data_IF_587004644748
#
_entry.id   IF_587004644748
#
_cell.length_a   1.000
_cell.length_b   1.000
_cell.length_c   1.000
_cell.angle_alpha   90.00
_cell.angle_beta   90.00
_cell.angle_gamma   90.00
#
_symmetry.space_group_name_H-M   'P 1'
#
loop_
_entity.id
_entity.type
_entity.pdbx_description
1 polymer ?
#
# COMPACT_ATOMS: atom_id res chain seq x y z
N UNK A 1 72.10 0.60 23.21
CA UNK A 1 72.05 1.75 21.84
C UNK A 1 70.91 0.99 21.23
N UNK A 2 69.30 1.22 22.16
CA UNK A 2 68.37 0.64 21.82
C UNK A 2 67.49 1.49 20.77
N UNK A 3 67.16 1.38 19.16
CA UNK A 3 66.28 1.82 18.46
C UNK A 3 64.98 1.99 18.30
N UNK A 4 64.58 2.76 19.39
CA UNK A 4 62.72 2.79 19.11
C UNK A 4 62.29 3.01 17.98
N UNK A 5 61.33 2.22 17.03
CA UNK A 5 61.12 1.90 15.79
C UNK A 5 59.37 2.88 16.00
N UNK A 6 59.08 4.23 16.27
CA UNK A 6 57.47 4.54 16.20
C UNK A 6 56.75 3.82 14.90
N UNK A 7 55.91 3.33 14.96
CA UNK A 7 54.78 3.15 13.73
C UNK A 7 53.86 3.84 13.91
N UNK A 8 53.70 4.91 12.94
CA UNK A 8 52.73 5.74 12.44
C UNK A 8 51.40 4.97 11.88
N UNK A 9 50.56 4.56 13.53
CA UNK A 9 49.43 3.99 12.41
C UNK A 9 48.50 5.34 12.16
N UNK A 10 48.21 5.71 10.72
CA UNK A 10 47.16 6.74 10.03
C UNK A 10 45.76 5.86 9.97
N UNK A 11 44.95 6.60 10.65
CA UNK A 11 43.70 5.93 10.29
C UNK A 11 43.08 6.55 8.98
N UNK A 12 42.90 5.08 8.20
CA UNK A 12 41.88 5.37 7.08
C UNK A 12 40.92 5.31 7.44
N UNK A 13 39.92 6.55 7.28
CA UNK A 13 38.58 7.03 7.20
C UNK A 13 38.18 6.52 6.00
N UNK A 14 37.23 6.02 5.73
CA UNK A 14 36.54 4.97 4.89
C UNK A 14 35.25 6.21 4.72
N UNK A 15 35.13 6.93 4.13
CA UNK A 15 34.64 7.68 3.57
C UNK A 15 33.05 6.87 2.92
N UNK A 16 32.22 6.30 3.78
CA UNK A 16 31.26 5.30 2.50
C UNK A 16 30.57 6.32 2.50
N UNK A 17 30.83 6.94 1.13
CA UNK A 17 29.49 7.76 0.22
C UNK A 17 28.07 6.26 0.04
N UNK A 18 27.13 6.30 0.85
CA UNK A 18 25.99 5.45 -0.07
C UNK A 18 25.56 6.54 -0.41
N UNK A 19 25.26 6.06 -1.92
CA UNK A 19 24.83 6.90 -2.65
C UNK A 19 23.20 7.35 -2.36
N UNK A 20 22.87 8.46 -2.64
CA UNK A 20 21.66 8.99 -2.25
C UNK A 20 21.00 8.47 -3.09
N UNK A 21 19.97 7.12 -3.06
CA UNK A 21 19.04 6.79 -4.12
C UNK A 21 17.68 7.67 -3.88
N UNK A 22 17.83 8.59 -3.03
CA UNK A 22 16.68 9.35 -3.15
C UNK A 22 16.40 10.43 -4.26
N UNK A 23 15.44 10.51 -5.20
CA UNK A 23 15.15 12.02 -5.91
C UNK A 23 13.95 12.56 -5.50
N UNK A 24 13.95 13.93 -4.99
CA UNK A 24 12.48 14.59 -4.89
C UNK A 24 12.36 15.28 -5.84
N UNK A 25 11.21 14.85 -6.14
CA UNK A 25 10.56 15.19 -7.49
C UNK A 25 9.36 17.13 -7.09
N UNK A 26 9.99 17.83 -7.39
CA UNK A 26 8.75 18.76 -7.16
C UNK A 26 8.06 19.49 -8.10
N UNK A 27 8.73 18.49 -9.42
CA UNK A 27 7.12 18.79 -10.54
C UNK A 27 6.18 18.42 -10.43
N UNK A 28 6.10 17.07 -9.77
CA UNK A 28 4.73 16.37 -9.71
C UNK A 28 3.86 17.14 -8.22
N UNK A 29 4.29 18.49 -7.76
CA UNK A 29 3.16 19.32 -6.73
C UNK A 29 2.33 19.97 -7.68
N UNK A 30 2.36 20.19 -8.61
CA UNK A 30 0.69 20.58 -9.94
C UNK A 30 -0.45 19.76 -9.48
N UNK A 31 0.14 17.94 -9.85
CA UNK A 31 -0.98 17.32 -9.28
C UNK A 31 -1.79 17.60 -8.26
N UNK A 32 -1.17 17.85 -7.13
CA UNK A 32 -1.87 18.21 -5.72
C UNK A 32 -2.46 19.63 -5.91
N UNK A 33 -1.43 20.30 -6.25
CA UNK A 33 -1.92 21.92 -6.44
C UNK A 33 -3.61 22.10 -7.33
N UNK A 34 -3.41 21.19 -8.59
CA UNK A 34 -4.69 21.15 -9.24
C UNK A 34 -5.74 20.55 -9.19
N UNK A 35 -5.94 19.40 -8.04
CA UNK A 35 -6.81 19.00 -7.56
C UNK A 35 -7.37 19.20 -6.15
N UNK A 36 -6.78 20.45 -5.71
CA UNK A 36 -6.52 21.23 -4.24
C UNK A 36 -6.83 19.99 -2.94
N UNK A 37 -5.59 19.43 -3.03
CA UNK A 37 -5.29 18.11 -2.08
C UNK A 37 -3.80 18.08 -1.82
N UNK A 38 -4.01 17.53 -0.29
CA UNK A 38 -2.49 17.58 0.20
C UNK A 38 -2.41 15.65 0.17
N UNK A 39 -0.84 15.70 -0.04
CA UNK A 39 -0.46 14.45 -0.23
C UNK A 39 1.19 14.13 -0.20
N UNK A 40 1.54 12.94 -0.61
CA UNK A 40 2.68 12.12 -1.00
C UNK A 40 2.85 11.33 -2.43
N UNK A 41 3.75 11.01 -3.18
CA UNK A 41 3.24 10.24 -3.91
C UNK A 41 4.94 9.74 -3.73
N UNK A 42 5.05 8.36 -4.24
CA UNK A 42 6.54 7.83 -3.81
C UNK A 42 6.58 6.92 -5.23
N UNK A 43 7.57 6.31 -6.07
CA UNK A 43 8.07 5.64 -6.84
C UNK A 43 9.20 4.91 -6.51
N UNK A 44 9.43 3.37 -6.46
CA UNK A 44 11.13 2.75 -6.17
C UNK A 44 11.03 1.78 -7.59
N UNK A 45 11.97 2.51 -8.52
CA UNK A 45 12.59 1.57 -9.43
C UNK A 45 13.48 0.49 -8.96
N UNK A 46 12.68 -1.15 -9.00
CA UNK A 46 13.33 -2.04 -8.39
C UNK A 46 14.46 -2.44 -8.75
N UNK A 47 14.91 -2.29 -10.59
CA UNK A 47 16.45 -2.18 -10.79
C UNK A 47 17.54 -1.32 -10.24
N UNK A 48 17.08 -0.49 -9.93
CA UNK A 48 18.47 0.94 -9.76
C UNK A 48 17.68 1.30 -8.15
N UNK A 49 17.04 0.64 -7.44
CA UNK A 49 16.86 1.18 -6.37
C UNK A 49 16.83 2.28 -6.19
N UNK A 50 16.27 3.07 -6.75
CA UNK A 50 15.63 4.31 -7.01
C UNK A 50 14.94 4.66 -6.67
N UNK A 51 14.50 5.65 -5.55
CA UNK A 51 13.36 6.41 -5.16
C UNK A 51 13.22 7.79 -5.96
N UNK A 52 11.98 7.98 -6.07
CA UNK A 52 11.25 9.06 -6.66
C UNK A 52 10.19 9.69 -6.10
N UNK A 53 10.05 11.02 -5.39
CA UNK A 53 9.34 11.46 -4.27
C UNK A 53 9.05 12.51 -4.23
N UNK A 54 7.60 12.91 -4.04
CA UNK A 54 7.10 14.20 -3.41
C UNK A 54 6.64 13.82 -2.41
N UNK A 55 6.80 15.17 -1.57
CA UNK A 55 7.01 15.15 -0.51
C UNK A 55 7.20 13.83 0.85
N UNK A 56 8.53 13.91 0.89
CA UNK A 56 9.45 13.15 1.56
C UNK A 56 8.97 13.20 2.74
N UNK A 57 8.56 14.35 3.68
CA UNK A 57 8.25 14.21 5.23
C UNK A 57 6.72 13.69 5.40
N UNK A 58 5.78 14.02 4.50
CA UNK A 58 4.61 12.81 4.71
C UNK A 58 4.85 11.50 3.93
N UNK A 59 5.76 11.01 3.33
CA UNK A 59 5.84 9.77 2.75
C UNK A 59 6.63 8.93 3.81
N UNK A 60 7.76 9.64 4.72
CA UNK A 60 7.91 8.97 5.74
C UNK A 60 7.71 8.98 7.21
N UNK A 61 7.24 9.91 7.68
CA UNK A 61 7.24 10.36 9.24
C UNK A 61 5.76 10.64 9.59
N UNK A 62 4.92 10.45 8.28
CA UNK A 62 3.35 10.50 8.83
C UNK A 62 2.82 8.99 8.90
N UNK A 63 2.10 9.18 9.35
CA UNK A 63 0.85 7.67 9.54
C UNK A 63 -0.86 8.23 9.89
N UNK A 64 -0.97 7.36 8.65
CA UNK A 64 -2.57 7.57 8.76
C UNK A 64 -3.48 6.24 8.63
N UNK A 65 -4.79 6.09 8.82
CA UNK A 65 -5.48 5.29 8.57
C UNK A 65 -5.54 4.53 7.58
N UNK A 66 -5.02 2.97 6.74
CA UNK A 66 -5.03 2.37 6.26
C UNK A 66 -6.25 2.35 4.99
N UNK A 67 -7.10 2.28 5.56
CA UNK A 67 -8.73 1.79 5.42
C UNK A 67 -8.62 1.12 4.28
N UNK A 68 -9.36 1.02 2.89
CA UNK A 68 -9.35 -0.27 2.61
C UNK A 68 -8.12 -0.71 1.80
N UNK A 69 -7.01 -0.39 2.00
CA UNK A 69 -5.59 -0.91 2.00
C UNK A 69 -4.92 -2.00 2.53
N UNK A 70 -5.73 -2.29 3.66
CA UNK A 70 -6.15 -3.13 5.05
C UNK A 70 -6.38 -4.13 4.38
N UNK A 71 -7.13 -4.09 3.38
CA UNK A 71 -7.67 -5.71 2.56
C UNK A 71 -6.74 -6.50 1.78
N UNK A 72 -5.35 -6.06 1.64
CA UNK A 72 -4.46 -6.71 1.59
C UNK A 72 -3.78 -7.73 2.64
N UNK A 73 -3.64 -7.32 3.82
CA UNK A 73 -3.42 -7.98 5.06
C UNK A 73 -4.28 -8.58 5.19
N UNK A 74 -5.76 -8.31 5.30
CA UNK A 74 -6.43 -9.25 5.85
C UNK A 74 -7.19 -10.37 4.90
N UNK A 75 -6.67 -10.22 3.88
CA UNK A 75 -6.78 -11.27 2.88
C UNK A 75 -5.71 -12.71 2.82
N UNK A 76 -4.56 -11.49 3.32
CA UNK A 76 -3.56 -12.76 3.70
C UNK A 76 -3.93 -13.41 4.72
N UNK A 77 -3.81 -12.99 5.67
CA UNK A 77 -4.34 -13.93 7.13
C UNK A 77 -5.26 -14.49 7.02
N UNK A 78 -6.51 -13.77 6.20
CA UNK A 78 -7.71 -15.16 5.90
C UNK A 78 -7.57 -16.57 5.26
N UNK A 79 -6.61 -16.05 4.31
CA UNK A 79 -5.90 -16.99 3.92
C UNK A 79 -5.09 -18.08 4.40
N UNK A 80 -4.51 -17.55 5.04
CA UNK A 80 -3.51 -18.28 5.75
C UNK A 80 -3.89 -18.75 7.12
N UNK A 81 -4.89 -18.37 7.66
CA UNK A 81 -5.38 -19.19 8.71
C UNK A 81 -6.98 -20.24 8.33
N UNK A 82 -6.95 -20.34 6.94
CA UNK A 82 -7.97 -20.89 6.34
C UNK A 82 -9.17 -20.69 6.65
N UNK A 83 -9.42 -19.18 6.76
CA UNK A 83 -10.71 -18.36 7.41
C UNK A 83 -11.48 -18.41 5.86
N UNK A 84 -11.15 -18.01 4.57
CA UNK A 84 -10.92 -18.63 3.37
C UNK A 84 -10.30 -19.51 2.51
N UNK A 85 -10.45 -20.30 1.95
CA UNK A 85 -10.16 -21.31 1.21
C UNK A 85 -9.42 -21.06 0.30
N UNK A 86 -9.33 -20.05 -0.47
CA UNK A 86 -9.25 -19.50 -1.84
C UNK A 86 -9.55 -18.59 -2.33
N UNK A 87 -9.85 -17.76 -3.72
CA UNK A 87 -10.16 -16.61 -3.71
C UNK A 87 -11.60 -16.25 -4.53
N UNK A 88 -12.11 -17.83 -4.47
CA UNK A 88 -13.63 -17.94 -5.20
C UNK A 88 -14.43 -18.39 -3.95
N UNK A 89 -13.75 -18.83 -2.99
CA UNK A 89 -14.75 -18.99 -1.57
C UNK A 89 -16.05 -17.54 -1.50
N UNK A 90 -17.26 -18.13 -1.53
CA UNK A 90 -18.08 -16.74 -0.74
C UNK A 90 -18.28 -17.02 0.54
N UNK A 91 -18.39 -15.46 0.83
CA UNK A 91 -18.94 -15.08 2.09
C UNK A 91 -20.41 -14.85 1.75
N UNK A 92 -21.04 -15.65 2.21
CA UNK A 92 -22.93 -14.68 2.35
C UNK A 92 -22.90 -13.71 3.06
N UNK A 93 -23.94 -13.17 1.97
CA UNK A 93 -24.38 -11.41 2.54
C UNK A 93 -25.93 -12.02 3.63
N UNK A 94 -25.26 -10.97 5.00
CA UNK A 94 -25.88 -11.22 5.79
C UNK A 94 -27.50 -10.56 6.12
N UNK A 95 -27.88 -9.85 5.05
CA UNK A 95 -29.45 -9.36 4.48
C UNK A 95 -29.35 -7.73 4.56
N UNK A 96 -28.24 -7.22 5.43
CA UNK A 96 -28.02 -6.05 6.32
C UNK A 96 -27.85 -4.99 4.50
N UNK A 97 -28.90 -4.14 4.28
CA UNK A 97 -27.93 -3.27 3.40
C UNK A 97 -27.10 -1.89 4.20
N UNK A 98 -26.07 -2.02 3.90
CA UNK A 98 -25.46 -0.38 5.06
C UNK A 98 -24.53 0.91 3.69
N UNK A 99 -25.94 0.87 2.74
CA UNK A 99 -25.66 1.73 1.80
C UNK A 99 -24.83 1.81 0.86
N UNK A 100 -24.61 0.50 0.06
CA UNK A 100 -23.27 -0.48 -0.52
C UNK A 100 -24.29 -1.39 -1.92
N UNK A 101 -24.96 -0.80 -2.49
CA UNK A 101 -25.93 -1.66 -2.99
C UNK A 101 -25.22 -3.26 -3.92
N UNK A 102 -24.03 -2.73 -4.42
CA UNK A 102 -23.38 -3.56 -4.97
C UNK A 102 -22.39 -4.86 -3.64
N UNK A 103 -22.53 -4.22 -2.73
CA UNK A 103 -22.51 -5.21 -1.37
C UNK A 103 -23.12 -6.44 -1.30
N UNK A 104 -24.54 -5.71 -1.17
CA UNK A 104 -25.79 -6.25 -0.97
C UNK A 104 -26.35 -7.80 -1.64
N UNK A 105 -24.95 -8.76 -1.65
CA UNK A 105 -25.00 -9.76 -2.42
C UNK A 105 -24.14 -11.35 -1.72
N UNK A 106 -24.37 -12.66 -1.68
CA UNK A 106 -23.57 -13.10 -1.73
C UNK A 106 -22.18 -12.99 -2.67
N UNK A 107 -20.72 -13.10 -2.12
CA UNK A 107 -19.71 -12.87 -3.12
C UNK A 107 -18.35 -13.71 -2.77
N UNK A 108 -17.61 -13.65 -3.21
CA UNK A 108 -16.14 -14.50 -3.04
C UNK A 108 -15.38 -13.34 -2.76
N UNK A 109 -14.33 -13.84 -2.18
CA UNK A 109 -13.28 -13.04 -1.96
C UNK A 109 -12.50 -12.07 -2.99
N UNK A 110 -12.11 -12.76 -4.37
CA UNK A 110 -11.89 -11.87 -5.77
C UNK A 110 -12.54 -10.71 -6.06
N UNK A 111 -14.27 -11.07 -6.18
CA UNK A 111 -15.01 -9.49 -6.02
C UNK A 111 -15.02 -8.63 -5.27
N UNK A 112 -15.25 -9.10 -3.57
CA UNK A 112 -15.28 -8.53 -2.62
C UNK A 112 -13.76 -7.66 -2.47
N UNK A 113 -13.14 -8.28 -3.03
CA UNK A 113 -11.80 -7.15 -3.08
C UNK A 113 -11.49 -6.28 -4.27
N UNK A 114 -12.35 -6.41 -5.63
CA UNK A 114 -12.52 -6.13 -6.52
C UNK A 114 -13.46 -4.38 -6.11
N UNK A 115 -14.21 -4.81 -5.98
CA UNK A 115 -14.91 -3.88 -6.16
C UNK A 115 -15.14 -3.29 -4.28
N UNK A 116 -13.94 -3.57 -3.30
CA UNK A 116 -13.31 -3.22 -1.88
C UNK A 116 -14.47 -3.34 -1.14
N UNK A 117 -15.58 -4.02 -1.08
CA UNK A 117 -16.45 -4.49 -0.20
C UNK A 117 -16.17 -4.43 1.24
N UNK A 118 -16.67 -3.43 2.29
CA UNK A 118 -16.21 -3.14 3.66
C UNK A 118 -17.32 -4.40 4.56
N UNK A 119 -18.55 -4.25 4.17
CA UNK A 119 -19.03 -5.50 4.96
C UNK A 119 -18.48 -6.95 4.71
N UNK A 120 -18.10 -6.89 4.09
CA UNK A 120 -17.47 -8.32 3.44
C UNK A 120 -16.14 -8.58 4.57
N UNK A 121 -15.20 -7.55 4.35
CA UNK A 121 -14.19 -7.53 5.02
C UNK A 121 -14.18 -7.48 6.29
N UNK A 122 -15.37 -7.32 7.22
CA UNK A 122 -15.64 -7.28 8.42
C UNK A 122 -15.73 -8.02 8.94
N UNK A 123 -16.40 -8.85 7.86
CA UNK A 123 -17.04 -10.98 8.56
C UNK A 123 -15.83 -11.27 8.07
N UNK A 124 -15.30 -11.09 7.57
CA UNK A 124 -13.72 -12.16 7.61
C UNK A 124 -13.01 -11.55 8.94
N UNK A 125 -12.61 -10.54 8.98
CA UNK A 125 -11.70 -10.46 10.27
C UNK A 125 -12.90 -10.67 11.18
N UNK A 126 -13.72 -10.47 11.68
CA UNK A 126 -14.86 -11.46 13.04
C UNK A 126 -14.50 -12.47 12.82
N UNK A 127 -14.32 -14.18 11.67
CA UNK A 127 -13.78 -15.26 11.39
C UNK A 127 -12.55 -15.36 11.55
N UNK A 128 -11.92 -14.53 11.48
CA UNK A 128 -10.20 -14.17 12.28
C UNK A 128 -9.70 -14.28 13.15
N UNK A 129 -10.90 -12.87 14.18
CA UNK A 129 -10.68 -13.22 15.50
C UNK A 129 -9.83 -12.41 15.86
N UNK A 130 -9.58 -11.74 16.88
CA UNK A 130 -8.87 -10.74 17.19
C UNK A 130 -7.36 -11.25 18.09
N UNK A 131 -7.45 -12.03 18.62
CA UNK A 131 -5.67 -12.66 18.99
C UNK A 131 -5.26 -13.19 17.58
N UNK A 132 -5.80 -13.69 16.74
CA UNK A 132 -5.35 -14.22 15.47
C UNK A 132 -4.68 -12.86 14.72
N UNK A 133 -5.49 -11.94 14.45
CA UNK A 133 -5.44 -10.28 13.51
C UNK A 133 -4.61 -9.83 14.43
N UNK A 134 -3.95 -9.72 15.95
CA UNK A 134 -3.04 -9.16 16.23
C UNK A 134 -1.65 -9.80 16.18
N UNK A 135 -1.47 -11.33 16.74
CA UNK A 135 -0.43 -12.20 16.01
C UNK A 135 -0.37 -11.15 14.81
N UNK A 136 -0.60 -11.34 13.52
CA UNK A 136 -0.28 -11.14 12.63
C UNK A 136 -0.22 -9.48 12.37
N UNK A 137 -0.62 -8.81 12.85
CA UNK A 137 -0.25 -7.37 13.16
C UNK A 137 1.25 -7.47 13.53
N UNK A 138 1.20 -7.90 14.47
CA UNK A 138 3.01 -7.90 14.98
C UNK A 138 4.09 -8.62 14.29
N UNK A 139 3.50 -9.59 13.90
CA UNK A 139 4.71 -10.60 12.69
C UNK A 139 4.65 -9.73 11.76
N UNK A 140 4.06 -8.62 11.09
CA UNK A 140 4.45 -7.43 9.89
C UNK A 140 5.13 -6.61 10.39
N UNK A 141 5.22 -6.53 11.65
CA UNK A 141 5.57 -4.94 12.24
C UNK A 141 4.45 -4.20 11.32
N UNK A 142 3.09 -4.10 11.32
CA UNK A 142 2.13 -3.55 10.33
C UNK A 142 1.43 -2.17 11.19
N UNK A 143 2.15 -1.55 10.82
CA UNK A 143 1.91 0.12 11.53
C UNK A 143 2.14 0.33 12.99
N UNK A 144 1.12 0.59 13.21
CA UNK A 144 1.33 1.22 15.14
C UNK A 144 0.05 -0.31 15.71
N UNK A 145 0.22 -1.13 14.93
CA UNK A 145 -0.67 -2.77 15.29
C UNK A 145 -1.43 -2.69 16.46
N UNK A 146 -2.44 -1.32 16.26
CA UNK A 146 -3.73 -1.12 17.08
C UNK A 146 -4.84 -1.76 16.81
N UNK A 147 -5.39 -2.91 17.32
CA UNK A 147 -6.85 -3.11 17.41
C UNK A 147 -7.79 -2.38 18.48
N UNK A 148 -8.73 -1.54 17.18
CA UNK A 148 -10.08 -1.42 18.59
C UNK A 148 -11.16 -2.26 17.87
N UNK A 149 -11.99 -2.42 17.28
CA UNK A 149 -13.14 -3.00 17.20
C UNK A 149 -12.33 -3.93 15.32
N UNK A 150 -12.78 -5.44 16.18
CA UNK A 150 -12.21 -6.22 15.64
C UNK A 150 -12.02 -6.42 14.19
N UNK A 151 -13.74 -5.38 13.86
CA UNK A 151 -14.65 -5.32 12.05
C UNK A 151 -14.28 -4.07 11.95
N UNK A 152 -13.70 -3.00 12.41
CA UNK A 152 -13.67 -1.29 11.93
C UNK A 152 -12.30 -0.45 11.90
N UNK A 153 -11.31 -1.34 12.82
CA UNK A 153 -10.14 -0.83 13.09
C UNK A 153 -9.31 0.08 12.46
N UNK A 154 -9.06 -0.63 10.90
CA UNK A 154 -8.52 -0.34 9.96
C UNK A 154 -9.49 1.08 8.93
N UNK A 155 -10.26 1.47 9.47
CA UNK A 155 -11.48 2.48 9.06
C UNK A 155 -11.65 3.55 10.44
N UNK A 156 -11.50 3.91 11.70
CA UNK A 156 -11.38 4.18 12.73
C UNK A 156 -10.48 5.09 13.20
N UNK A 157 -9.19 5.33 12.32
CA UNK A 157 -7.99 5.71 12.99
C UNK A 157 -7.60 5.11 14.22
N UNK A 158 -8.02 3.92 14.10
CA UNK A 158 -7.04 2.87 15.84
C UNK A 158 -5.74 2.69 15.36
N UNK A 159 -5.74 1.73 13.97
CA UNK A 159 -4.53 1.35 12.93
C UNK A 159 -4.27 2.30 12.30
N UNK A 160 -2.68 3.09 12.03
CA UNK A 160 -2.11 3.79 11.46
C UNK A 160 -0.75 3.26 10.57
N UNK A 161 -0.81 3.45 9.64
CA UNK A 161 0.25 3.34 8.53
C UNK A 161 0.85 4.00 8.02
N UNK A 162 2.41 3.97 7.77
CA UNK A 162 2.82 5.23 7.09
C UNK A 162 3.13 4.87 5.45
N UNK A 163 2.82 5.64 4.62
CA UNK A 163 3.16 5.44 3.29
C UNK A 163 4.54 4.71 2.56
N UNK A 164 5.76 4.85 3.33
CA UNK A 164 7.00 3.99 3.54
C UNK A 164 6.42 2.37 3.58
N UNK A 165 5.83 2.40 4.54
CA UNK A 165 5.24 1.12 5.11
C UNK A 165 4.42 0.55 4.56
N UNK A 166 3.66 0.93 3.71
CA UNK A 166 2.33 0.63 2.46
C UNK A 166 3.75 0.09 1.45
N UNK A 167 4.44 1.29 0.75
CA UNK A 167 4.68 0.65 -0.46
C UNK A 167 5.95 -0.52 -0.03
N UNK A 168 6.59 -0.83 1.22
CA UNK A 168 7.69 -2.20 1.38
C UNK A 168 6.56 -3.04 1.54
N UNK A 169 5.65 -3.32 2.02
CA UNK A 169 4.94 -3.90 2.08
C UNK A 169 4.32 -4.64 0.61
N UNK A 170 3.72 -3.62 -0.35
CA UNK A 170 3.49 -4.31 -1.69
C UNK A 170 4.34 -5.02 -2.41
N UNK A 171 5.90 -4.07 -2.09
CA UNK A 171 7.06 -4.85 -2.72
C UNK A 171 7.13 -6.22 -2.32
N UNK A 172 7.02 -6.84 -1.03
CA UNK A 172 7.64 -7.72 -0.65
C UNK A 172 6.48 -8.73 -0.68
N UNK A 173 5.20 -8.40 -0.70
CA UNK A 173 3.57 -8.89 -1.46
C UNK A 173 4.48 -9.61 -2.91
N UNK A 174 5.09 -8.68 -4.04
CA UNK A 174 5.18 -8.71 -5.07
C UNK A 174 6.11 -10.36 -5.44
N UNK A 175 7.44 -10.19 -4.61
CA UNK A 175 8.20 -11.13 -4.40
C UNK A 175 8.16 -12.60 -3.40
N UNK A 176 6.73 -12.25 -2.76
CA UNK A 176 6.35 -13.62 -2.35
C UNK A 176 7.86 -13.71 -0.84
N UNK A 177 7.64 -12.69 -0.38
CA UNK A 177 8.64 -12.39 0.63
C UNK A 177 7.82 -11.61 2.10
N UNK A 178 6.79 -11.53 2.13
CA UNK A 178 5.78 -12.00 3.53
C UNK A 178 6.03 -13.13 3.85
N UNK A 179 5.49 -13.19 5.56
CA UNK A 179 5.65 -14.65 5.83
C UNK A 179 4.34 -14.93 5.72
N UNK A 180 3.58 -15.57 4.64
CA UNK A 180 2.45 -16.42 4.34
C UNK A 180 3.48 -17.23 3.11
N UNK A 181 2.16 -18.08 3.40
CA UNK A 181 2.43 -19.30 2.27
C UNK A 181 2.45 -18.66 0.43
N UNK A 182 3.19 -18.84 -0.31
CA UNK A 182 3.60 -18.13 -1.28
C UNK A 182 1.96 -18.49 -2.30
N UNK A 183 1.56 -19.50 -2.22
CA UNK A 183 0.24 -19.62 -3.00
C UNK A 183 -0.73 -18.57 -2.28
N UNK A 184 -0.59 -18.29 -0.95
CA UNK A 184 -1.73 -17.02 -0.37
C UNK A 184 -1.31 -15.49 -1.35
N UNK A 185 0.26 -15.23 -1.25
CA UNK A 185 0.14 -14.83 -1.97
C UNK A 185 0.02 -14.23 -3.33
N UNK A 186 -0.05 -14.96 -4.15
CA UNK A 186 -0.14 -15.10 -5.44
C UNK A 186 -1.59 -14.85 -5.40
N UNK A 187 -2.33 -15.66 -4.79
CA UNK A 187 -3.74 -14.93 -4.85
C UNK A 187 -4.96 -13.79 -4.76
N UNK A 188 -3.69 -12.68 -4.05
CA UNK A 188 -3.40 -11.61 -3.50
C UNK A 188 -3.18 -10.90 -4.54
N UNK A 189 -2.15 -11.42 -5.13
CA UNK A 189 -1.34 -10.18 -6.26
C UNK A 189 -2.33 -10.63 -7.74
N UNK A 190 -3.01 -12.04 -7.99
CA UNK A 190 -4.03 -11.95 -8.89
C UNK A 190 -5.08 -11.31 -8.93
N UNK A 191 -5.58 -10.98 -7.32
CA UNK A 191 -6.91 -9.80 -7.42
C UNK A 191 -6.57 -8.39 -7.45
N UNK A 192 -5.28 -8.32 -7.12
CA UNK A 192 -4.37 -6.86 -7.16
C UNK A 192 -4.31 -6.01 -8.61
N UNK A 193 -4.57 -6.77 -9.50
CA UNK A 193 -3.97 -6.55 -10.87
C UNK A 193 -5.36 -6.08 -11.92
N UNK A 194 -5.64 -5.11 -12.34
CA UNK A 194 -6.82 -4.63 -12.75
C UNK A 194 -6.38 -4.13 -14.27
N UNK A 195 -5.00 -3.76 -14.76
CA UNK A 195 -4.94 -3.59 -15.59
C UNK A 195 -4.19 -4.65 -16.29
N UNK A 196 -4.01 -5.18 -17.73
CA UNK A 196 -3.09 -6.29 -18.20
C UNK A 196 -2.94 -5.94 -19.41
N UNK A 197 -2.09 -5.35 -20.23
CA UNK A 197 -2.22 -5.38 -21.57
C UNK A 197 -0.28 -5.25 -22.31
N UNK A 198 -0.66 -4.72 -23.65
CA UNK A 198 0.78 -4.83 -24.02
C UNK A 198 1.97 -4.24 -23.47
N UNK A 199 1.60 -3.37 -23.34
CA UNK A 199 2.50 -1.90 -22.66
C UNK A 199 2.96 -2.13 -21.13
N UNK A 200 2.07 -2.82 -20.28
CA UNK A 200 2.48 -2.72 -18.64
C UNK A 200 1.17 -3.70 -18.52
N UNK A 201 1.51 -3.94 -16.88
CA UNK A 201 0.40 -4.64 -15.96
C UNK A 201 0.47 -3.89 -14.66
N UNK A 202 -0.76 -2.84 -14.23
CA UNK A 202 -0.88 -2.34 -13.41
C UNK A 202 -1.39 -2.84 -12.28
N UNK A 203 -1.25 -3.19 -10.88
CA UNK A 203 -1.78 -3.84 -9.99
C UNK A 203 -1.64 -2.49 -9.06
N UNK A 204 -2.96 -3.15 -8.20
CA UNK A 204 -2.66 -2.34 -7.12
C UNK A 204 -3.98 -2.05 -6.23
N UNK A 205 -4.50 -1.35 -4.79
CA UNK A 205 -5.56 -1.48 -4.15
C UNK A 205 -5.79 0.16 -3.83
N UNK A 206 -7.07 0.40 -3.75
CA UNK A 206 -7.17 1.64 -3.77
C UNK A 206 -7.80 2.28 -1.95
N UNK A 207 -7.47 2.60 -1.19
CA UNK A 207 -7.88 3.29 0.25
C UNK A 207 -9.01 4.59 0.04
N UNK A 208 -9.92 4.47 0.81
CA UNK A 208 -10.96 5.63 0.99
C UNK A 208 -11.43 5.74 2.43
N UNK A 209 -11.26 6.65 3.13
CA UNK A 209 -11.74 7.04 4.62
C UNK A 209 -11.61 8.61 4.82
N UNK A 210 -11.55 8.88 6.10
CA UNK A 210 -11.61 9.88 6.80
C UNK A 210 -10.78 9.95 8.23
N UNK A 211 -10.04 10.74 8.03
CA UNK A 211 -9.00 11.01 9.35
C UNK A 211 -9.71 11.85 10.37
N UNK A 212 -8.83 11.70 11.77
CA UNK A 212 -9.52 12.30 12.91
C UNK A 212 -9.59 14.23 13.11
N UNK A 213 -9.38 14.33 11.87
CA UNK A 213 -9.90 16.09 11.46
C UNK A 213 -11.26 16.00 10.60
N UNK A 214 -11.42 14.96 10.30
CA UNK A 214 -12.84 14.78 9.31
C UNK A 214 -12.34 15.10 7.68
N UNK A 215 -11.08 14.92 7.43
CA UNK A 215 -10.48 15.31 6.33
C UNK A 215 -10.85 13.80 5.02
N UNK A 216 -11.43 14.26 4.14
CA UNK A 216 -11.34 12.78 2.86
C UNK A 216 -9.74 12.50 3.08
N UNK A 217 -9.14 11.06 3.19
CA UNK A 217 -8.09 10.36 3.08
C UNK A 217 -7.94 9.85 2.26
N UNK A 218 -7.11 9.44 0.75
CA UNK A 218 -7.54 8.41 -0.58
C UNK A 218 -6.04 7.41 -0.50
N UNK A 219 -5.89 6.68 -0.70
CA UNK A 219 -4.91 5.52 -1.00
C UNK A 219 -4.74 5.21 -2.38
N UNK A 220 -3.53 5.02 -2.83
CA UNK A 220 -3.09 3.67 -4.01
C UNK A 220 -1.80 3.28 -3.76
N UNK A 221 -1.62 2.11 -3.66
CA UNK A 221 -1.01 1.49 -3.41
C UNK A 221 -0.29 0.09 -4.30
N UNK A 222 0.63 0.17 -5.04
CA UNK A 222 0.62 -1.41 -5.71
C UNK A 222 2.03 -1.22 -6.15
N UNK A 223 2.04 -1.54 -7.84
CA UNK A 223 2.91 -1.65 -8.93
C UNK A 223 2.95 -1.49 -10.11
N UNK A 224 3.77 -1.28 -10.97
CA UNK A 224 3.13 -0.84 -12.31
C UNK A 224 4.46 -2.04 -13.30
N UNK A 225 4.11 -2.76 -13.90
CA UNK A 225 5.19 -3.60 -14.80
C UNK A 225 5.42 -3.14 -16.23
N UNK A 226 6.45 -2.86 -16.91
CA UNK A 226 6.71 -2.80 -18.25
C UNK A 226 7.91 -3.38 -18.25
N UNK A 227 8.11 -4.15 -19.83
CA UNK A 227 8.92 -5.26 -19.96
C UNK A 227 9.37 -6.14 -18.67
N UNK A 228 8.84 -6.92 -18.13
CA UNK A 228 8.79 -7.43 -16.88
C UNK A 228 9.67 -6.81 -15.69
N UNK A 229 9.91 -5.58 -15.59
CA UNK A 229 10.47 -4.80 -14.61
C UNK A 229 9.16 -4.42 -13.66
N UNK A 230 9.57 -4.46 -12.66
CA UNK A 230 8.48 -4.28 -11.73
C UNK A 230 9.16 -2.42 -11.07
N UNK A 231 7.88 -1.70 -10.63
CA UNK A 231 8.09 -0.03 -10.03
C UNK A 231 6.76 -0.02 -9.16
N UNK A 232 6.89 -0.29 -8.08
CA UNK A 232 6.50 0.14 -6.78
C UNK A 232 6.22 1.27 -6.52
N UNK A 233 4.66 1.88 -6.53
CA UNK A 233 4.28 3.37 -5.74
C UNK A 233 3.36 2.78 -4.67
N UNK A 234 3.16 4.15 -4.47
CA UNK A 234 1.72 4.66 -3.38
C UNK A 234 2.08 6.44 -3.30
N UNK A 235 0.41 6.38 -3.51
CA UNK A 235 0.08 7.57 -3.48
C UNK A 235 -1.02 7.66 -2.11
N UNK A 236 -0.35 9.00 -1.43
CA UNK A 236 -1.77 8.82 -0.42
C UNK A 236 -2.23 10.42 -0.52
N UNK A 237 -3.19 10.94 -0.46
CA UNK A 237 -3.74 12.18 -0.21
C UNK A 237 -4.50 12.96 0.63
N UNK A 238 -5.09 13.36 0.71
CA UNK A 238 -6.21 14.54 2.27
C UNK A 238 -6.83 15.59 1.36
N UNK A 239 -8.18 15.91 1.35
CA UNK A 239 -8.76 16.79 1.33
C UNK A 239 -9.70 17.20 2.17
N UNK A 240 -9.77 18.43 2.53
CA UNK A 240 -10.63 19.09 3.79
C UNK A 240 -12.06 18.58 3.08
N UNK A 241 -12.34 19.05 1.74
CA UNK A 241 -13.61 18.97 0.71
C UNK A 241 -14.67 17.66 1.46
N UNK A 242 -15.42 18.01 1.78
CA UNK A 242 -16.18 16.32 2.32
C UNK A 242 -17.05 15.54 1.05
N UNK A 243 -17.10 16.66 -0.19
CA UNK A 243 -17.61 16.48 -1.32
C UNK A 243 -16.36 16.01 -2.53
N UNK A 244 -15.43 15.44 -2.38
CA UNK A 244 -14.33 15.45 -3.80
C UNK A 244 -14.94 14.14 -3.63
N UNK A 245 -14.56 13.80 -4.88
CA UNK A 245 -14.33 12.85 -5.44
C UNK A 245 -13.32 11.94 -5.70
N UNK A 246 -13.32 11.73 -4.18
CA UNK A 246 -12.18 10.93 -3.87
C UNK A 246 -11.80 9.77 -4.84
N UNK A 247 -12.34 8.82 -5.04
CA UNK A 247 -12.16 7.82 -6.49
C UNK A 247 -11.38 8.36 -7.26
N UNK A 248 -12.19 9.16 -8.20
CA UNK A 248 -11.83 9.91 -9.62
C UNK A 248 -10.76 10.53 -9.06
N UNK A 249 -10.86 11.86 -8.15
CA UNK A 249 -9.37 11.95 -8.13
C UNK A 249 -8.21 11.37 -7.90
N UNK A 250 -7.73 10.11 -7.30
CA UNK A 250 -6.99 9.79 -6.74
C UNK A 250 -6.44 9.08 -8.13
N UNK A 251 -7.18 8.54 -8.95
CA UNK A 251 -7.04 7.50 -10.29
C UNK A 251 -6.39 8.64 -11.39
N UNK A 252 -7.27 9.77 -11.42
CA UNK A 252 -6.69 10.34 -12.33
C UNK A 252 -4.97 10.77 -11.81
N UNK A 253 -4.74 11.17 -10.26
CA UNK A 253 -3.38 11.62 -10.39
C UNK A 253 -2.86 10.13 -10.60
N UNK A 254 -3.02 9.13 -10.06
CA UNK A 254 -1.74 8.43 -10.30
C UNK A 254 -1.42 8.14 -11.64
N UNK A 255 -2.83 8.10 -12.86
CA UNK A 255 -2.48 7.75 -14.13
C UNK A 255 -1.64 8.85 -14.66
N UNK A 256 -1.86 10.68 -14.33
CA UNK A 256 -1.43 11.06 -14.64
C UNK A 256 0.28 11.50 -14.29
N UNK A 257 0.55 11.04 -12.97
CA UNK A 257 2.12 11.32 -12.23
C UNK A 257 2.85 9.71 -13.23
N UNK A 258 2.13 8.42 -13.59
CA UNK A 258 2.84 7.81 -13.86
C UNK A 258 2.85 7.73 -15.47
N UNK A 259 2.57 8.61 -16.02
CA UNK A 259 2.68 9.24 -17.37
C UNK A 259 3.57 10.39 -17.33
N UNK A 260 3.73 11.18 -17.07
CA UNK A 260 4.22 12.09 -16.56
C UNK A 260 6.01 11.34 -16.60
N UNK A 261 5.91 10.28 -15.78
CA UNK A 261 7.44 9.47 -15.10
C UNK A 261 8.07 9.08 -16.45
N UNK A 262 7.10 8.30 -17.52
CA UNK A 262 7.19 7.47 -18.61
C UNK A 262 6.33 6.62 -19.03
N UNK A 263 5.99 6.15 -17.68
CA UNK A 263 4.85 4.58 -17.72
C UNK A 263 4.05 4.90 -18.48
N UNK A 264 3.25 3.66 -18.75
CA UNK A 264 1.76 3.25 -19.22
C UNK A 264 1.90 3.12 -20.71
N UNK A 265 3.31 3.91 -21.77
CA UNK A 265 3.23 3.93 -22.69
C UNK A 265 4.21 2.43 -23.54
N UNK A 266 4.33 1.92 -23.13
CA UNK A 266 5.35 0.68 -23.12
C UNK A 266 7.14 1.11 -23.56
N UNK A 267 7.41 1.67 -22.75
CA UNK A 267 8.59 2.98 -23.54
C UNK A 267 9.83 2.42 -22.03
N UNK A 268 9.07 2.35 -21.28
CA UNK A 268 10.58 1.96 -19.52
C UNK A 268 11.02 0.29 -19.87
#
# INVERSE_FOLDING_TARGET
MTRLIAYCLLPIVILACSPNNVKIDNSLKKYFTENQVDGCFALLDNGTGRFTIYNLIRYRDSSYLPASTFKIVNSLIGLQTGKIVNDSMIIKWDGIDRGRPECNKDMSMYEAFRISCAPWYMELARRIGRDTMQYWLNTLSYGNQKISRIDTFWLDNSLKIKPDEELGLVKKLYFNQLPFHRYNQEIVQKAMLFDDNSNYKLSYKTGWGQNERGNQLGWIVGWIEENKHPYFFVLNIESPDPNIDMPAVRMRMLKGILTQLGFMEGKM
#
